data_IF_491453468791
#
_entry.id   IF_491453468791
#
_cell.length_a   1.000
_cell.length_b   1.000
_cell.length_c   1.000
_cell.angle_alpha   90.00
_cell.angle_beta   90.00
_cell.angle_gamma   90.00
#
_symmetry.space_group_name_H-M   'P 1'
#
loop_
_entity.id
_entity.type
_entity.pdbx_description
1 polymer ?
#
# COMPACT_ATOMS: atom_id res chain seq x y z
N UNK A 1 17.57 18.40 -9.73
CA UNK A 1 16.84 18.08 -10.79
C UNK A 1 16.10 16.03 -10.04
N UNK A 2 14.70 16.40 -10.07
CA UNK A 2 14.34 14.97 -9.60
C UNK A 2 14.30 14.36 -10.77
N UNK A 3 14.86 13.04 -10.96
CA UNK A 3 15.03 11.91 -11.82
C UNK A 3 13.75 10.97 -11.27
N UNK A 4 12.18 10.67 -12.12
CA UNK A 4 12.15 9.63 -11.30
C UNK A 4 12.29 8.29 -11.96
N UNK A 5 11.68 7.04 -11.70
CA UNK A 5 11.88 5.41 -11.95
C UNK A 5 10.95 4.97 -12.41
N UNK A 6 11.21 4.66 -13.36
CA UNK A 6 10.04 4.02 -14.84
C UNK A 6 9.10 2.63 -13.77
N UNK A 7 7.90 3.09 -13.59
CA UNK A 7 6.99 1.73 -13.42
C UNK A 7 7.25 0.43 -14.19
N UNK A 8 7.27 0.82 -15.63
CA UNK A 8 6.97 -0.51 -16.74
C UNK A 8 8.03 -1.14 -16.06
N UNK A 9 8.15 -2.58 -16.66
CA UNK A 9 9.13 -4.00 -16.20
C UNK A 9 8.95 -3.55 -14.54
N UNK A 10 9.18 -2.77 -14.12
CA UNK A 10 8.76 -3.28 -12.28
C UNK A 10 8.01 -4.23 -11.61
N UNK A 11 8.53 -4.93 -10.45
CA UNK A 11 7.37 -5.51 -9.55
C UNK A 11 6.84 -4.79 -8.55
N UNK A 12 5.68 -4.74 -8.76
CA UNK A 12 4.64 -4.56 -7.43
C UNK A 12 4.28 -5.59 -6.52
N UNK A 13 4.40 -5.74 -5.22
CA UNK A 13 4.16 -6.09 -4.08
C UNK A 13 3.17 -6.01 -3.83
N UNK A 14 1.47 -6.43 -3.66
CA UNK A 14 -0.06 -6.34 -3.08
C UNK A 14 0.32 -6.77 -1.48
N UNK A 15 0.04 -6.35 -0.76
CA UNK A 15 -0.40 -6.81 0.30
C UNK A 15 -1.81 -6.67 0.56
N UNK A 16 -2.83 -7.77 0.59
CA UNK A 16 -4.04 -7.34 0.65
C UNK A 16 -4.57 -7.54 -0.84
N UNK A 17 -5.25 -8.64 -1.55
CA UNK A 17 -5.68 -8.52 -2.95
C UNK A 17 -7.06 -9.04 -2.90
N UNK A 18 -7.97 -8.05 -1.99
CA UNK A 18 -9.52 -7.49 -1.75
C UNK A 18 -9.65 -6.61 -3.07
N UNK A 19 -11.28 -6.07 -2.88
CA UNK A 19 -11.70 -5.48 -4.23
C UNK A 19 -10.61 -4.03 -4.24
N UNK A 20 -9.58 -3.62 -3.47
CA UNK A 20 -9.18 -2.41 -3.69
C UNK A 20 -7.50 -3.05 -4.40
N UNK A 21 -7.25 -3.94 -3.82
CA UNK A 21 -5.77 -4.59 -4.34
C UNK A 21 -6.07 -5.21 -5.51
N UNK A 22 -7.33 -5.97 -5.85
CA UNK A 22 -7.61 -6.30 -7.17
C UNK A 22 -7.68 -4.86 -8.19
N UNK A 23 -8.41 -4.11 -7.28
CA UNK A 23 -8.58 -2.82 -8.60
C UNK A 23 -7.26 -2.44 -8.70
N UNK A 24 -6.14 -2.31 -7.84
CA UNK A 24 -4.60 -2.00 -8.20
C UNK A 24 -3.93 -2.48 -9.11
N UNK A 25 -4.17 -4.30 -8.92
CA UNK A 25 -3.33 -5.15 -9.61
C UNK A 25 -3.60 -4.83 -11.29
N UNK A 26 -4.83 -4.59 -11.85
CA UNK A 26 -5.00 -4.04 -13.12
C UNK A 26 -4.79 -3.39 -13.46
N UNK A 27 -4.65 -2.04 -12.85
CA UNK A 27 -3.62 -1.00 -13.37
C UNK A 27 -2.42 -1.14 -13.53
N UNK A 28 -1.79 -1.82 -12.83
CA UNK A 28 -0.30 -2.19 -12.31
C UNK A 28 -0.39 -2.91 -13.71
N UNK A 29 -0.80 -3.70 -13.94
CA UNK A 29 -0.39 -4.76 -15.02
C UNK A 29 -0.72 -4.25 -16.62
N UNK A 30 -1.78 -3.21 -17.02
CA UNK A 30 -2.22 -1.79 -17.25
C UNK A 30 -0.60 -1.42 -18.17
N UNK A 31 0.60 -0.71 -16.82
CA UNK A 31 1.23 -0.37 -16.70
C UNK A 31 2.36 -1.19 -17.38
N UNK A 32 2.72 -2.12 -17.65
CA UNK A 32 3.38 -3.36 -17.91
C UNK A 32 4.31 -3.82 -16.60
N UNK A 33 3.64 -3.58 -15.42
CA UNK A 33 4.46 -4.10 -14.20
C UNK A 33 4.14 -5.13 -14.19
N UNK A 34 5.18 -5.91 -13.25
CA UNK A 34 4.82 -7.21 -12.83
C UNK A 34 4.40 -7.57 -11.42
N UNK A 35 3.25 -8.28 -11.08
CA UNK A 35 2.31 -8.21 -10.20
C UNK A 35 2.25 -9.19 -9.19
N UNK A 36 2.91 -9.30 -7.78
CA UNK A 36 2.54 -10.53 -6.74
C UNK A 36 2.22 -9.90 -5.68
N UNK A 37 1.69 -11.04 -5.54
CA UNK A 37 0.70 -10.86 -4.37
C UNK A 37 0.17 -11.64 -3.01
N UNK A 38 0.12 -11.24 -2.00
CA UNK A 38 0.15 -11.96 -0.78
C UNK A 38 -1.90 -11.37 -0.15
N UNK A 39 -2.19 -12.44 0.04
CA UNK A 39 -3.82 -12.59 0.74
C UNK A 39 -4.13 -13.91 1.61
N UNK A 40 -4.37 -13.38 2.78
CA UNK A 40 -5.08 -14.68 3.47
C UNK A 40 -6.34 -15.46 3.04
N UNK A 41 -6.84 -15.04 2.01
CA UNK A 41 -7.94 -14.97 1.59
C UNK A 41 -7.80 -15.47 -0.15
N UNK A 42 -6.69 -16.15 -0.49
CA UNK A 42 -6.44 -15.95 -2.20
C UNK A 42 -7.46 -16.37 -2.93
N UNK A 43 -7.74 -15.45 -3.91
CA UNK A 43 -8.81 -15.23 -5.13
C UNK A 43 -7.86 -16.49 -6.35
N UNK A 44 -7.76 -17.63 -6.47
CA UNK A 44 -7.11 -18.17 -7.79
C UNK A 44 -7.41 -17.88 -8.90
N UNK A 45 -9.18 -17.57 -9.43
CA UNK A 45 -10.06 -17.59 -10.28
C UNK A 45 -9.06 -16.25 -10.71
N UNK A 46 -9.04 -14.94 -9.91
CA UNK A 46 -8.58 -13.60 -10.27
C UNK A 46 -7.27 -13.71 -10.74
N UNK A 47 -6.51 -14.38 -9.72
CA UNK A 47 -4.66 -14.25 -10.34
C UNK A 47 -4.36 -14.97 -11.23
N UNK A 48 -5.43 -16.39 -12.10
CA UNK A 48 -5.28 -17.16 -13.11
C UNK A 48 -5.34 -15.66 -14.50
N UNK A 49 -6.83 -14.88 -14.08
CA UNK A 49 -7.09 -14.81 -15.30
C UNK A 49 -6.34 -13.16 -15.61
N UNK A 50 -5.65 -12.89 -14.62
CA UNK A 50 -5.00 -11.48 -14.69
C UNK A 50 -3.36 -12.01 -14.70
N UNK A 51 -2.82 -13.21 -14.60
CA UNK A 51 -1.52 -12.97 -14.30
C UNK A 51 -0.93 -12.12 -13.02
N UNK A 52 -1.74 -12.34 -11.84
CA UNK A 52 -1.21 -12.23 -10.43
C UNK A 52 -0.30 -13.42 -10.03
N UNK A 53 0.87 -13.30 -9.77
CA UNK A 53 1.55 -14.53 -8.86
C UNK A 53 1.46 -14.01 -7.51
N UNK A 54 0.64 -15.34 -6.98
CA UNK A 54 0.85 -15.61 -5.25
C UNK A 54 2.60 -15.62 -4.77
N UNK A 55 2.41 -14.93 -3.75
CA UNK A 55 3.51 -14.77 -3.13
C UNK A 55 3.57 -15.06 -1.45
N UNK A 56 4.35 -15.32 -0.67
CA UNK A 56 4.70 -15.06 0.74
C UNK A 56 4.80 -13.81 0.88
N UNK A 57 4.83 -13.00 2.10
CA UNK A 57 5.10 -11.78 2.70
C UNK A 57 6.91 -11.53 2.23
N UNK A 58 7.50 -12.45 2.95
CA UNK A 58 8.78 -11.99 2.85
C UNK A 58 9.47 -11.94 1.37
N UNK A 59 8.76 -12.70 0.31
CA UNK A 59 9.54 -12.62 -1.21
C UNK A 59 9.06 -11.38 -1.49
N UNK A 60 7.50 -10.94 -1.42
CA UNK A 60 7.09 -9.61 -1.62
C UNK A 60 8.48 -8.80 -1.11
N UNK A 61 9.16 -8.77 0.10
CA UNK A 61 9.36 -7.79 0.87
C UNK A 61 10.61 -8.04 0.09
N UNK A 62 11.29 -8.86 -0.60
CA UNK A 62 12.68 -9.27 -0.63
C UNK A 62 12.57 -8.90 -2.39
N UNK A 63 11.97 -8.97 -2.90
CA UNK A 63 11.22 -8.61 -4.52
C UNK A 63 10.78 -7.81 -5.23
N UNK A 64 9.84 -6.83 -4.46
CA UNK A 64 9.15 -6.14 -4.96
C UNK A 64 10.04 -4.27 -5.21
N UNK A 65 9.84 -3.74 -6.44
CA UNK A 65 10.42 -2.36 -6.35
C UNK A 65 9.49 -1.53 -5.65
N UNK A 66 7.80 -2.06 -5.86
CA UNK A 66 7.04 -1.40 -4.89
C UNK A 66 6.16 -1.81 -4.49
N UNK A 67 5.80 -1.33 -2.62
CA UNK A 67 5.09 -2.38 -2.23
C UNK A 67 3.57 -1.65 -1.71
N UNK A 68 2.59 -2.21 -2.14
CA UNK A 68 1.06 -1.46 -1.80
C UNK A 68 0.46 -2.04 -0.43
N UNK A 69 -0.46 -1.27 0.28
CA UNK A 69 -1.00 -2.13 1.22
C UNK A 69 -2.24 -2.03 1.68
N UNK A 70 -2.87 -3.08 1.54
CA UNK A 70 -4.60 -2.63 0.89
C UNK A 70 -5.56 -4.01 2.23
N UNK A 71 -4.71 -4.30 3.10
CA UNK A 71 -5.18 -5.24 4.39
C UNK A 71 -5.66 -4.05 5.04
N UNK A 72 -7.02 -4.60 6.30
CA UNK A 72 -7.46 -4.51 7.66
C UNK A 72 -6.54 -3.93 8.84
N UNK A 73 -6.66 -3.10 9.20
CA UNK A 73 -5.93 -3.42 10.70
C UNK A 73 -6.56 -3.87 11.53
N UNK A 74 -5.83 -5.15 12.18
CA UNK A 74 -6.59 -5.79 13.53
C UNK A 74 -4.81 -6.50 14.36
N UNK A 75 -5.00 -7.46 15.13
CA UNK A 75 -3.78 -7.64 16.07
C UNK A 75 -2.85 -7.73 15.43
N UNK A 76 -2.93 -8.85 14.53
CA UNK A 76 -2.15 -9.40 13.36
C UNK A 76 -1.26 -8.42 12.47
N UNK A 77 -2.09 -7.28 11.64
CA UNK A 77 -1.46 -6.48 11.09
C UNK A 77 -0.88 -5.28 11.61
N UNK A 78 -1.06 -5.09 12.40
CA UNK A 78 -0.45 -4.10 13.70
C UNK A 78 0.98 -3.95 13.55
N UNK A 79 1.66 -3.15 12.93
CA UNK A 79 2.90 -2.82 12.57
C UNK A 79 3.19 -4.06 11.97
N UNK A 80 3.13 -4.28 11.03
CA UNK A 80 3.31 -5.66 10.34
C UNK A 80 4.75 -5.15 9.08
N UNK A 81 4.85 -4.05 8.74
CA UNK A 81 5.90 -3.18 8.04
C UNK A 81 6.69 -2.44 9.39
N UNK A 82 7.54 -3.41 10.10
CA UNK A 82 8.86 -2.66 11.19
C UNK A 82 9.85 -2.23 10.81
N UNK A 83 10.82 -2.58 11.09
CA UNK A 83 12.17 -2.35 10.98
C UNK A 83 12.82 -3.63 10.49
N UNK A 84 12.08 -4.76 10.79
CA UNK A 84 12.97 -6.16 10.18
C UNK A 84 12.44 -6.24 8.58
N UNK A 85 10.85 -5.88 8.08
CA UNK A 85 10.46 -5.84 6.95
C UNK A 85 10.96 -5.08 6.41
N UNK A 86 11.40 -3.82 6.86
CA UNK A 86 12.17 -2.66 6.18
C UNK A 86 13.28 -3.15 5.73
N UNK A 87 14.08 -3.71 6.28
CA UNK A 87 15.47 -4.12 5.79
C UNK A 87 15.41 -5.12 5.03
N UNK A 88 14.45 -5.74 4.59
CA UNK A 88 14.54 -7.09 3.59
C UNK A 88 14.03 -6.34 2.47
N UNK A 89 13.34 -4.86 2.19
CA UNK A 89 12.97 -4.45 1.38
C UNK A 89 14.46 -3.84 0.16
N UNK A 90 14.21 -4.24 -0.98
CA UNK A 90 15.26 -3.13 -1.90
C UNK A 90 15.59 -1.62 -1.95
N UNK A 91 16.61 -1.43 -1.48
CA UNK A 91 17.39 0.06 -1.48
C UNK A 91 16.82 1.00 -2.07
N UNK A 92 16.09 0.45 -3.37
CA UNK A 92 15.43 1.15 -4.55
C UNK A 92 13.85 1.31 -4.47
N UNK A 93 13.56 0.55 -3.23
CA UNK A 93 11.94 0.22 -3.45
C UNK A 93 10.99 1.35 -2.58
N UNK A 94 10.00 1.11 -2.82
CA UNK A 94 8.74 2.47 -2.21
C UNK A 94 7.76 1.61 -1.49
N UNK A 95 7.26 2.29 -0.44
CA UNK A 95 6.33 1.55 0.46
C UNK A 95 5.10 2.63 0.29
N UNK A 96 4.13 2.13 -0.09
CA UNK A 96 2.88 2.73 -0.38
C UNK A 96 1.46 2.46 0.91
N UNK A 97 1.48 3.37 1.82
CA UNK A 97 0.33 3.02 2.75
C UNK A 97 -0.94 3.61 2.29
N UNK A 98 -2.15 3.63 1.40
CA UNK A 98 -3.12 4.41 1.42
C UNK A 98 -4.31 3.78 2.59
N UNK A 99 -4.08 2.40 3.38
CA UNK A 99 -5.00 1.76 4.13
C UNK A 99 -4.95 2.18 5.13
N UNK A 100 -4.30 1.81 6.29
CA UNK A 100 -4.53 2.23 7.95
C UNK A 100 -2.98 2.82 8.27
N UNK A 101 -2.64 3.33 8.76
CA UNK A 101 -1.61 3.91 9.72
C UNK A 101 -1.04 2.88 10.81
N UNK A 102 -1.39 1.99 11.65
CA UNK A 102 -1.33 1.01 12.11
C UNK A 102 -0.94 0.29 11.48
N UNK A 103 -0.51 -0.20 10.13
CA UNK A 103 0.11 -1.07 9.97
C UNK A 103 1.58 -1.14 9.05
N UNK A 104 1.91 0.20 9.40
CA UNK A 104 3.53 0.74 9.28
C UNK A 104 3.80 1.29 11.05
N UNK A 105 4.94 0.22 11.38
CA UNK A 105 5.73 1.33 12.32
C UNK A 105 6.45 2.87 11.75
N UNK A 106 5.91 4.06 12.33
CA UNK A 106 5.76 5.16 11.50
C UNK A 106 7.66 5.30 11.93
N UNK A 107 7.97 4.90 13.55
CA UNK A 107 9.01 5.08 13.76
C UNK A 107 10.52 4.47 12.89
N UNK A 108 10.19 3.33 12.94
CA UNK A 108 11.24 2.61 11.68
C UNK A 108 10.79 2.98 10.27
N UNK A 109 10.14 3.17 9.88
CA UNK A 109 10.12 4.15 8.63
C UNK A 109 10.87 5.10 8.21
N UNK A 110 10.38 6.38 9.66
CA UNK A 110 11.20 7.30 9.32
C UNK A 110 13.14 6.74 9.26
N UNK A 111 13.38 5.90 10.57
CA UNK A 111 14.62 5.61 10.34
C UNK A 111 14.93 4.84 8.37
N UNK A 112 14.75 4.14 8.88
CA UNK A 112 14.66 3.35 7.29
C UNK A 112 14.69 4.30 6.11
N UNK A 113 14.23 5.50 5.65
CA UNK A 113 14.30 6.59 5.28
C UNK A 113 15.12 7.47 5.11
N UNK A 114 15.66 8.00 6.81
CA UNK A 114 16.78 8.61 6.72
C UNK A 114 18.43 7.73 6.49
N UNK A 115 18.39 6.34 6.92
CA UNK A 115 19.57 5.84 6.58
C UNK A 115 19.23 5.09 4.80
N UNK A 116 18.67 5.39 4.45
CA UNK A 116 18.65 5.01 2.82
C UNK A 116 18.30 3.62 3.01
N UNK A 117 17.67 2.72 3.78
CA UNK A 117 17.22 1.63 3.67
C UNK A 117 16.13 1.15 2.30
N UNK A 118 14.88 2.23 2.01
CA UNK A 118 14.32 2.23 0.95
C UNK A 118 14.57 3.76 0.65
N UNK A 119 13.78 3.70 -0.75
CA UNK A 119 13.78 4.62 -1.47
C UNK A 119 12.87 5.93 -1.28
N UNK A 120 11.95 5.63 -0.63
CA UNK A 120 10.47 6.54 -0.04
C UNK A 120 9.16 6.10 0.09
N UNK A 121 8.56 6.85 0.44
CA UNK A 121 7.16 6.31 1.05
C UNK A 121 6.21 7.41 0.53
N UNK A 122 4.93 6.65 0.12
CA UNK A 122 3.53 6.89 0.04
C UNK A 122 3.01 7.07 1.05
N UNK A 123 2.06 7.82 1.82
CA UNK A 123 1.47 7.80 3.59
C UNK A 123 0.24 8.66 2.89
N UNK A 124 -0.94 8.23 2.80
CA UNK A 124 -2.13 8.59 2.90
C UNK A 124 -2.94 8.10 4.12
N UNK A 125 -2.62 7.61 5.31
CA UNK A 125 -3.25 6.97 6.43
C UNK A 125 -2.38 6.61 7.37
N UNK A 126 -2.21 7.42 8.55
CA UNK A 126 -1.03 7.53 9.58
C UNK A 126 -1.50 7.27 10.69
N UNK A 127 -0.69 7.21 11.83
CA UNK A 127 -1.27 6.68 12.96
C UNK A 127 -2.03 7.76 13.87
N UNK A 128 -1.77 8.70 13.86
CA UNK A 128 -2.38 10.23 14.27
C UNK A 128 -2.92 11.04 12.75
N UNK A 129 -4.24 11.40 13.07
CA UNK A 129 -4.41 12.12 12.28
C UNK A 129 -5.08 13.04 12.37
N UNK A 130 -4.89 14.54 11.91
CA UNK A 130 -4.04 15.27 11.28
C UNK A 130 -2.40 14.81 11.93
N UNK A 131 -1.55 14.46 10.94
CA UNK A 131 0.04 13.86 11.60
C UNK A 131 0.52 15.07 12.04
N UNK A 132 0.02 15.92 12.40
CA UNK A 132 0.82 17.19 12.90
C UNK A 132 2.22 17.30 13.78
N UNK A 133 3.04 17.60 13.52
CA UNK A 133 4.47 16.58 14.34
C UNK A 133 4.89 15.76 13.86
N UNK A 134 4.56 15.26 12.91
CA UNK A 134 5.65 13.49 12.62
C UNK A 134 6.86 14.11 11.90
N UNK A 135 7.45 13.18 12.36
CA UNK A 135 8.50 13.46 11.44
C UNK A 135 9.18 13.17 9.87
N UNK A 136 8.04 12.14 9.31
CA UNK A 136 7.54 11.91 7.98
C UNK A 136 7.40 13.01 7.55
N UNK A 137 6.67 13.88 7.70
CA UNK A 137 6.40 15.30 6.56
C UNK A 137 7.84 16.25 6.50
N UNK A 138 8.92 16.25 6.70
CA UNK A 138 9.94 16.75 6.54
C UNK A 138 10.74 15.64 5.69
N UNK A 139 10.60 14.64 5.42
CA UNK A 139 11.95 13.90 4.63
C UNK A 139 11.05 14.40 3.25
N UNK A 140 12.06 14.57 1.97
CA UNK A 140 11.31 15.12 0.83
C UNK A 140 11.16 13.98 0.06
N UNK A 141 11.61 12.33 0.67
CA UNK A 141 11.34 11.23 -0.07
C UNK A 141 9.89 11.00 0.40
N UNK A 142 9.24 11.39 1.06
CA UNK A 142 7.90 11.04 1.68
C UNK A 142 6.96 12.06 0.79
N UNK A 143 5.60 10.86 0.15
CA UNK A 143 5.01 12.11 -0.65
C UNK A 143 3.65 11.79 1.02
N UNK A 144 2.89 12.84 1.21
CA UNK A 144 1.72 12.46 2.51
C UNK A 144 0.52 13.64 1.91
N UNK A 145 -0.64 12.51 2.09
CA UNK A 145 -1.82 13.11 1.60
C UNK A 145 -2.59 12.74 2.91
N UNK A 146 -3.72 13.55 2.77
CA UNK A 146 -4.62 13.82 4.49
C UNK A 146 -5.81 12.55 4.02
N UNK A 147 -5.64 11.33 4.58
CA UNK A 147 -6.32 10.25 4.48
C UNK A 147 -7.58 10.46 3.04
N UNK A 148 -6.92 11.05 2.12
CA UNK A 148 -8.05 10.83 0.65
C UNK A 148 -7.88 10.18 -0.26
N UNK A 149 -7.41 8.92 -0.27
CA UNK A 149 -7.77 7.59 -1.29
C UNK A 149 -9.02 7.19 -1.67
N UNK A 150 -10.02 7.44 -0.79
CA UNK A 150 -11.31 6.90 -1.43
C UNK A 150 -12.38 8.19 -1.44
N UNK A 151 -11.39 9.63 -1.17
CA UNK A 151 -12.27 10.66 -1.41
C UNK A 151 -12.61 11.53 -2.53
N UNK A 152 -13.69 10.62 -3.52
CA UNK A 152 -13.40 11.01 -4.75
C UNK A 152 -15.17 11.73 -4.92
N UNK A 153 -15.72 12.45 -5.85
CA UNK A 153 -17.25 12.86 -5.87
C UNK A 153 -18.05 11.63 -5.85
N UNK A 154 -17.47 10.66 -6.73
CA UNK A 154 -18.63 9.54 -6.65
C UNK A 154 -18.36 8.38 -5.64
N UNK A 155 -17.43 8.74 -5.20
CA UNK A 155 -16.90 7.47 -3.98
C UNK A 155 -18.01 8.29 -2.84
N UNK A 156 -17.83 9.60 -2.53
CA UNK A 156 -18.61 9.62 -1.57
C UNK A 156 -20.15 9.60 -2.09
N UNK A 157 -20.95 9.84 -3.05
CA UNK A 157 -21.77 9.77 -3.43
C UNK A 157 -22.73 8.20 -3.44
N UNK A 158 -21.65 7.26 -3.78
CA UNK A 158 -21.73 6.06 -3.71
C UNK A 158 -21.78 5.51 -2.25
N UNK A 159 -21.20 5.83 -1.68
CA UNK A 159 -21.20 5.47 -0.17
C UNK A 159 -22.73 6.17 0.82
N UNK A 160 -23.25 7.56 0.39
CA UNK A 160 -24.21 7.78 0.64
C UNK A 160 -25.69 6.70 0.31
N UNK A 161 -25.45 6.59 -0.94
CA UNK A 161 -26.13 5.98 -1.74
C UNK A 161 -26.78 3.99 -1.06
N UNK A 162 -25.38 3.65 -0.95
CA UNK A 162 -25.12 1.84 -0.40
C UNK A 162 -25.79 2.56 0.44
N UNK A 163 -25.31 3.38 2.18
CA UNK A 163 -25.91 3.34 3.01
C UNK A 163 -27.31 3.50 4.02
N UNK A 164 -27.80 4.26 2.70
CA UNK A 164 -29.60 4.32 2.47
C UNK A 164 -30.00 3.42 2.30
N UNK A 165 -29.85 2.71 0.86
CA UNK A 165 -30.07 0.97 1.06
C UNK A 165 -30.21 0.75 1.79
N UNK A 166 -28.73 0.13 2.71
CA UNK A 166 -28.26 -0.65 3.84
C UNK A 166 -29.77 -0.82 4.60
N UNK A 167 -29.81 0.65 4.96
CA UNK A 167 -30.89 1.13 6.19
C UNK A 167 -32.51 0.39 5.99
N UNK A 168 -32.52 0.74 4.07
CA UNK A 168 -34.26 0.48 4.02
C UNK A 168 -34.44 -1.27 3.59
N UNK A 169 -33.07 -1.62 3.97
CA UNK A 169 -33.49 -3.28 3.26
C UNK A 169 -33.22 -4.34 5.46
N UNK A 170 -33.03 -3.60 5.90
CA UNK A 170 -32.94 -4.04 7.49
C UNK A 170 -34.08 -3.78 7.82
#
# INVERSE_FOLDING_TARGET
KHLGYPVHGRTLGIIGLGAIGKGMARRALGFGMKVMAYDVFWDEAFAKEHGVQRAELEEIYKEADFITLHCGLNEQTRNMIGAEQLRMMKPSAFLINNARGGLVDEAALNEALRSGEIAGAGIDAFVTEPPIGSPLLELEQVIAAPHVAGSSMDSINNMGIFSARNVVKG
#
